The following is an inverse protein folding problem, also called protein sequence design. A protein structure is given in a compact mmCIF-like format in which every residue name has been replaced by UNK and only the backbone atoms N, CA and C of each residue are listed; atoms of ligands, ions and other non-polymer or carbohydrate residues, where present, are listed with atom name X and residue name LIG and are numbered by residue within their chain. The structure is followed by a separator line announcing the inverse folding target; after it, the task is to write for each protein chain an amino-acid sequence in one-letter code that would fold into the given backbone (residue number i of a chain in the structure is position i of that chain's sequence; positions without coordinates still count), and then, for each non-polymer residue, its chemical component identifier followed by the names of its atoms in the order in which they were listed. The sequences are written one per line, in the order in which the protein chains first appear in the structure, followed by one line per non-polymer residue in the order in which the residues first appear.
data_IF_870839922267
#
_entry.id   IF_870839922267
#
_cell.length_a   1.000
_cell.length_b   1.000
_cell.length_c   1.000
_cell.angle_alpha   90.00
_cell.angle_beta   90.00
_cell.angle_gamma   90.00
#
_symmetry.space_group_name_H-M   'P 1'
#
loop_
_entity.id
_entity.type
_entity.pdbx_description
1 polymer ?
#
# COMPACT_ATOMS: atom_id res chain seq x y z
N UNK A 1 14.17 10.63 8.48
CA UNK A 1 13.32 9.54 8.02
C UNK A 1 12.76 8.04 9.41
N UNK A 2 11.48 7.69 9.13
CA UNK A 2 11.43 6.64 10.19
C UNK A 2 11.78 5.40 9.77
N UNK A 3 12.26 4.41 10.53
CA UNK A 3 12.61 3.37 10.07
C UNK A 3 10.85 2.31 10.39
N UNK A 4 9.94 1.43 10.14
CA UNK A 4 9.68 0.80 10.44
C UNK A 4 9.99 -0.35 11.18
N UNK A 5 9.66 -1.21 12.89
CA UNK A 5 10.34 -2.10 12.96
C UNK A 5 10.05 -3.66 12.59
N UNK A 6 11.13 -4.53 12.47
CA UNK A 6 10.69 -5.98 11.65
C UNK A 6 9.56 -6.46 12.52
N UNK A 7 8.83 -6.30 13.63
CA UNK A 7 7.71 -6.88 14.21
C UNK A 7 7.12 -6.25 13.23
N UNK A 8 6.65 -5.09 13.42
CA UNK A 8 5.82 -4.04 12.79
C UNK A 8 5.55 -4.71 11.28
N UNK A 9 6.67 -4.39 11.11
CA UNK A 9 6.44 -5.02 9.13
C UNK A 9 5.85 -6.66 9.23
N UNK A 10 6.06 -7.30 9.87
CA UNK A 10 5.72 -8.51 9.96
C UNK A 10 4.54 -9.00 10.77
N UNK A 11 4.05 -8.17 11.67
CA UNK A 11 2.21 -8.21 11.81
C UNK A 11 1.51 -7.43 10.61
N UNK A 12 2.38 -6.46 10.15
CA UNK A 12 1.64 -5.59 8.47
C UNK A 12 1.36 -6.93 7.56
N UNK A 13 2.41 -8.04 7.06
CA UNK A 13 2.42 -8.84 6.58
C UNK A 13 1.09 -9.47 7.24
N UNK A 14 1.13 -10.08 7.94
CA UNK A 14 0.08 -10.84 8.45
C UNK A 14 -1.62 -10.47 8.29
N UNK A 15 -1.43 -9.49 8.75
CA UNK A 15 -2.81 -8.55 8.66
C UNK A 15 -3.47 -7.73 7.37
N UNK A 16 -2.24 -7.70 6.84
CA UNK A 16 -2.93 -6.95 5.41
C UNK A 16 -2.57 -7.40 3.90
N UNK A 17 -1.79 -8.93 3.49
CA UNK A 17 -1.78 -9.24 2.56
C UNK A 17 -2.91 -9.93 2.04
N UNK A 18 -3.39 -9.51 1.12
CA UNK A 18 -4.54 -10.34 0.24
C UNK A 18 -5.90 -9.47 0.64
N UNK A 19 -5.62 -8.43 1.90
CA UNK A 19 -6.63 -7.47 1.89
C UNK A 19 -6.92 -6.53 0.94
N UNK A 20 -8.48 -5.79 0.68
CA UNK A 20 -8.71 -5.00 -0.86
C UNK A 20 -8.46 -3.94 0.50
N UNK A 21 -8.03 -2.49 -0.37
CA UNK A 21 -7.86 -1.52 0.07
C UNK A 21 -8.09 -0.31 -0.95
N UNK A 22 -8.08 0.81 -0.98
CA UNK A 22 -8.93 2.03 -1.41
C UNK A 22 -7.65 2.77 -1.28
N UNK A 23 -7.09 3.79 -2.11
CA UNK A 23 -6.03 4.31 -2.39
C UNK A 23 -6.80 6.00 -2.04
N UNK A 24 -6.26 6.32 -0.81
CA UNK A 24 -6.53 8.00 -0.68
C UNK A 24 -5.76 8.79 -1.49
N UNK A 25 -4.56 8.90 -1.12
CA UNK A 25 -3.86 9.59 -2.44
C UNK A 25 -2.32 9.09 -2.37
N UNK A 26 -1.32 10.04 -2.97
CA UNK A 26 -0.39 9.09 -3.53
C UNK A 26 0.71 10.52 -3.73
N UNK A 27 2.25 10.30 -3.12
CA UNK A 27 3.12 11.61 -3.49
C UNK A 27 3.31 11.41 -5.30
N UNK A 28 3.37 10.51 -5.60
CA UNK A 28 3.96 10.10 -7.10
C UNK A 28 3.13 11.00 -7.77
N UNK A 29 4.01 11.75 -8.44
CA UNK A 29 3.38 12.58 -9.49
C UNK A 29 3.08 12.57 -10.81
N UNK A 30 3.77 10.86 -11.24
CA UNK A 30 3.75 10.40 -12.03
C UNK A 30 2.44 9.36 -12.92
N UNK A 31 2.15 8.52 -11.45
CA UNK A 31 1.16 8.21 -11.44
C UNK A 31 -0.12 8.29 -12.66
N UNK A 32 -1.09 7.77 -12.74
CA UNK A 32 -2.07 7.73 -13.48
C UNK A 32 -3.28 6.96 -11.98
N UNK A 33 -2.96 6.95 -10.95
CA UNK A 33 -3.80 5.87 -10.39
C UNK A 33 -4.51 7.48 -9.17
N UNK A 34 -5.96 6.95 -9.70
CA UNK A 34 -6.95 8.32 -8.89
C UNK A 34 -7.23 7.63 -7.40
N UNK A 35 -7.19 8.70 -6.59
CA UNK A 35 -7.94 8.38 -5.15
C UNK A 35 -9.46 7.52 -5.48
N UNK A 36 -9.98 6.61 -4.41
CA UNK A 36 -10.99 5.81 -4.42
C UNK A 36 -10.66 4.50 -5.33
N UNK A 37 -9.47 4.68 -5.78
CA UNK A 37 -8.80 3.21 -7.02
C UNK A 37 -9.09 1.70 -5.71
N UNK A 38 -9.32 0.60 -6.00
CA UNK A 38 -9.38 -0.15 -4.96
C UNK A 38 -8.29 -1.12 -5.77
N UNK A 39 -7.79 -2.16 -4.91
CA UNK A 39 -6.99 -2.72 -5.18
C UNK A 39 -6.69 -3.95 -3.90
N UNK A 40 -5.60 -4.97 -4.38
CA UNK A 40 -5.48 -6.08 -3.25
C UNK A 40 -3.98 -6.12 -3.15
N UNK A 41 -3.82 -5.89 -1.56
CA UNK A 41 -2.28 -5.87 -1.25
C UNK A 41 -1.69 -7.58 -1.64
N UNK A 42 -0.90 -7.04 -2.04
CA UNK A 42 -0.01 -8.37 -2.91
C UNK A 42 1.40 -8.79 -1.91
N UNK A 43 1.80 -7.76 -1.53
CA UNK A 43 3.43 -8.02 -1.02
C UNK A 43 3.88 -6.33 -0.12
N UNK A 44 4.68 -6.90 1.29
CA UNK A 44 5.12 -5.89 1.88
C UNK A 44 6.31 -6.20 1.63
N UNK A 45 7.84 -5.38 1.70
CA UNK A 45 8.85 -5.69 1.53
C UNK A 45 9.45 -4.92 2.76
N UNK A 46 10.71 -5.13 3.03
CA UNK A 46 11.94 -4.99 4.19
C UNK A 46 11.75 -3.86 5.07
N UNK A 47 11.14 -3.05 4.30
CA UNK A 47 11.18 -1.18 4.54
C UNK A 47 9.85 -0.85 4.81
N UNK A 48 8.84 -2.00 4.41
CA UNK A 48 7.30 -1.42 4.89
C UNK A 48 6.42 -0.99 3.56
N UNK A 49 6.70 -0.76 2.64
CA UNK A 49 6.59 -0.66 1.52
C UNK A 49 5.09 -1.64 1.35
N UNK A 50 3.99 -1.24 1.09
CA UNK A 50 3.07 -1.85 0.86
C UNK A 50 2.58 -1.85 -0.40
N UNK A 51 2.84 -3.02 -1.39
CA UNK A 51 2.56 -3.21 -2.65
C UNK A 51 0.91 -3.54 -3.39
N UNK A 52 0.23 -3.23 -3.76
CA UNK A 52 -0.92 -3.02 -4.51
C UNK A 52 -1.06 -3.77 -5.56
N UNK A 53 -1.92 -4.58 -6.14
CA UNK A 53 -2.19 -4.90 -7.58
C UNK A 53 -3.64 -3.80 -7.37
N UNK A 54 -3.55 -2.74 -8.37
CA UNK A 54 -4.74 -2.12 -8.38
C UNK A 54 -5.42 -2.29 -9.12
N UNK A 55 -7.12 -2.27 -9.40
CA UNK A 55 -7.86 -2.62 -10.69
C UNK A 55 -7.67 -2.34 -11.45
N UNK A 56 -7.08 -1.03 -11.51
CA UNK A 56 -6.66 -0.51 -12.82
C UNK A 56 -5.38 -0.83 -13.56
N UNK A 57 -4.78 -2.35 -13.09
CA UNK A 57 -3.65 -2.62 -13.87
C UNK A 57 -2.58 -2.29 -13.11
N UNK A 58 -2.48 -1.37 -12.57
CA UNK A 58 -1.54 -0.59 -12.26
C UNK A 58 -1.03 -1.34 -10.71
N UNK A 59 0.48 -1.00 -10.79
CA UNK A 59 1.27 -1.86 -9.51
C UNK A 59 2.02 -1.07 -8.56
N UNK A 60 1.00 0.24 -8.16
CA UNK A 60 2.04 1.36 -7.36
C UNK A 60 2.02 0.97 -6.19
N UNK A 61 3.58 0.89 -5.64
CA UNK A 61 3.69 0.55 -3.77
C UNK A 61 3.47 2.25 -3.30
N UNK A 62 2.90 1.58 -1.68
CA UNK A 62 2.31 2.78 -0.80
C UNK A 62 3.11 2.99 -0.02
N UNK A 63 3.99 3.70 0.16
CA UNK A 63 5.47 4.50 1.13
C UNK A 63 4.60 5.04 2.47
N UNK A 64 5.10 4.14 3.45
CA UNK A 64 4.81 4.85 4.58
C UNK A 64 4.95 6.52 4.87
N UNK A 65 3.46 7.13 5.53
CA UNK A 65 4.32 8.33 5.37
C UNK A 65 4.15 9.39 4.49
N UNK A 66 3.72 8.94 2.96
CA UNK A 66 4.26 9.58 1.83
C UNK A 66 2.71 9.14 1.00
N UNK A 67 2.15 7.91 0.71
CA UNK A 67 0.88 7.28 0.47
C UNK A 67 -0.31 7.24 1.48
N UNK A 68 -1.44 7.27 0.90
CA UNK A 68 -2.41 6.81 2.14
C UNK A 68 -3.66 6.36 1.32
N UNK A 69 -3.31 5.25 2.20
CA UNK A 69 -4.56 3.97 1.18
C UNK A 69 -5.91 3.59 3.09
N UNK A 70 -6.70 3.28 2.75
CA UNK A 70 -7.07 2.67 3.33
C UNK A 70 -8.14 0.88 3.39
N UNK A 71 -7.99 0.21 4.05
CA UNK A 71 -8.41 -1.48 4.06
C UNK A 71 -10.08 -0.79 3.99
N UNK A 72 -11.06 -2.17 3.04
CA UNK A 72 -11.77 -1.77 2.77
C UNK A 72 -12.73 -3.15 3.11
N UNK A 73 -12.22 -4.54 3.48
CA UNK A 73 -12.73 -5.75 4.10
C UNK A 73 -11.83 -6.32 5.07
#
# INVERSE_FOLDING_TARGET
MRTLSRERIQAMRTSLIGKRVALVRTSDPYTRLQAGTEGTVSFIDDIGTVFVDWDDGSSLGMVAGEDMYRVID
#
